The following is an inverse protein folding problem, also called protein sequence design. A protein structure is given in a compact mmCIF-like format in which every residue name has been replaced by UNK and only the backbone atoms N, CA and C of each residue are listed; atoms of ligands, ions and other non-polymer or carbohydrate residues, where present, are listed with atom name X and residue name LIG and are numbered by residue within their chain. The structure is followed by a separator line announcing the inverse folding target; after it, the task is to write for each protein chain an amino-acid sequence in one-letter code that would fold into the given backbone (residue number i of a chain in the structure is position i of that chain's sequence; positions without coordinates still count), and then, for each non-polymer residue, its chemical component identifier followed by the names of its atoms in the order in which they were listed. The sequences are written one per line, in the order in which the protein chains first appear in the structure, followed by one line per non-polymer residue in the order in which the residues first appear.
data_IF_147582542741
#
_entry.id   IF_147582542741
#
_cell.length_a   1.000
_cell.length_b   1.000
_cell.length_c   1.000
_cell.angle_alpha   90.00
_cell.angle_beta   90.00
_cell.angle_gamma   90.00
#
_symmetry.space_group_name_H-M   'P 1'
#
loop_
_entity.id
_entity.type
_entity.pdbx_description
1 polymer ?
#
# COMPACT_ATOMS: atom_id res chain seq x y z
N UNK A 1 46.26 9.28 -15.51
CA UNK A 1 46.08 7.72 -15.39
C UNK A 1 44.89 8.02 -14.90
N UNK A 2 43.87 8.72 -15.72
CA UNK A 2 41.91 8.53 -15.15
C UNK A 2 41.29 7.14 -15.43
N UNK A 3 41.19 6.74 -14.08
CA UNK A 3 40.74 5.46 -13.47
C UNK A 3 39.25 6.18 -12.85
N UNK A 4 38.10 6.20 -13.71
CA UNK A 4 36.76 6.50 -13.62
C UNK A 4 36.29 7.26 -12.31
N UNK A 5 35.87 8.04 -12.58
CA UNK A 5 34.46 9.23 -12.21
C UNK A 5 33.27 8.38 -12.86
N UNK A 6 33.45 7.41 -13.42
CA UNK A 6 32.47 6.40 -14.19
C UNK A 6 31.41 5.41 -13.12
N UNK A 7 32.33 4.51 -12.16
CA UNK A 7 32.13 3.69 -11.38
C UNK A 7 31.30 4.19 -10.32
N UNK A 8 31.59 5.34 -9.61
CA UNK A 8 30.61 6.07 -8.87
C UNK A 8 29.54 6.41 -9.53
N UNK A 9 29.24 6.80 -10.71
CA UNK A 9 27.62 7.68 -11.18
C UNK A 9 26.83 6.15 -11.47
N UNK A 10 27.72 4.84 -11.73
CA UNK A 10 27.20 3.87 -12.35
C UNK A 10 26.31 3.26 -10.78
N UNK A 11 27.45 3.37 -9.97
CA UNK A 11 25.99 2.89 -8.55
C UNK A 11 25.39 3.87 -8.12
N UNK A 12 25.83 4.95 -8.18
CA UNK A 12 24.66 6.08 -7.71
C UNK A 12 23.18 5.83 -8.21
N UNK A 13 23.42 5.71 -10.01
CA UNK A 13 22.10 6.05 -10.94
C UNK A 13 21.46 4.51 -10.54
N UNK A 14 22.30 3.20 -10.47
CA UNK A 14 21.96 1.75 -10.21
C UNK A 14 21.19 1.75 -8.82
N UNK A 15 22.12 2.62 -7.93
CA UNK A 15 21.42 2.47 -6.54
C UNK A 15 20.23 3.77 -6.34
N UNK A 16 19.64 4.61 -7.24
CA UNK A 16 18.88 5.47 -7.36
C UNK A 16 17.68 4.85 -7.48
N UNK A 17 17.87 4.11 -8.95
CA UNK A 17 17.00 3.30 -9.51
C UNK A 17 16.35 2.26 -8.31
N UNK A 18 17.42 1.33 -8.02
CA UNK A 18 17.05 0.38 -6.73
C UNK A 18 16.33 1.00 -5.78
N UNK A 19 16.66 1.74 -5.14
CA UNK A 19 15.86 2.72 -4.05
C UNK A 19 14.54 3.14 -4.90
N UNK A 20 14.10 3.63 -6.01
CA UNK A 20 13.42 4.09 -6.78
C UNK A 20 12.24 3.04 -6.54
N UNK A 21 12.48 2.04 -6.97
CA UNK A 21 12.30 0.43 -7.37
C UNK A 21 11.61 0.11 -5.78
N UNK A 22 12.52 0.32 -4.46
CA UNK A 22 12.58 -0.30 -3.31
C UNK A 22 11.27 0.79 -2.49
N UNK A 23 11.27 2.12 -3.04
CA UNK A 23 9.97 3.14 -2.61
C UNK A 23 8.91 2.56 -3.44
N UNK A 24 9.15 2.40 -4.51
CA UNK A 24 7.71 2.07 -4.91
C UNK A 24 6.93 0.87 -3.93
N UNK A 25 7.56 -0.12 -4.25
CA UNK A 25 7.52 -1.73 -3.72
C UNK A 25 7.05 -1.67 -2.30
N UNK A 26 7.76 -0.78 -1.55
CA UNK A 26 7.64 -0.48 -0.01
C UNK A 26 5.83 0.27 0.15
N UNK A 27 5.98 1.37 -0.98
CA UNK A 27 4.86 2.27 -0.56
C UNK A 27 3.66 1.52 -0.97
N UNK A 28 3.36 0.82 -2.00
CA UNK A 28 2.23 0.00 -2.53
C UNK A 28 2.12 -1.68 -1.55
N UNK A 29 3.16 -2.19 -1.68
CA UNK A 29 3.03 -3.34 -0.24
C UNK A 29 2.79 -2.89 1.37
N UNK A 30 3.49 -1.75 1.63
CA UNK A 30 2.66 -1.13 2.63
C UNK A 30 1.09 -1.29 2.80
N UNK A 31 0.94 0.37 1.80
CA UNK A 31 -0.43 0.25 1.69
C UNK A 31 -1.66 -0.97 1.24
N UNK A 32 -1.09 -1.57 0.64
CA UNK A 32 -2.22 -2.92 0.12
C UNK A 32 -1.69 -4.35 1.45
N UNK A 33 -0.83 -4.09 2.39
CA UNK A 33 -0.57 -5.08 3.35
C UNK A 33 -1.81 -3.80 4.42
N UNK A 34 -1.52 -3.32 4.93
CA UNK A 34 -2.69 -2.59 5.83
C UNK A 34 -3.94 -2.74 5.58
N UNK A 35 -4.35 -2.41 3.83
CA UNK A 35 -5.52 -2.76 3.39
C UNK A 35 -6.51 -3.61 3.95
N UNK A 36 -5.33 -5.03 3.11
CA UNK A 36 -5.73 -6.65 3.66
C UNK A 36 -5.88 -6.84 5.04
N UNK A 37 -5.42 -6.09 6.07
CA UNK A 37 -5.25 -6.07 7.44
C UNK A 37 -6.82 -5.54 8.16
N UNK A 38 -7.13 -4.39 7.40
CA UNK A 38 -8.61 -4.11 7.36
C UNK A 38 -9.54 -4.67 6.94
N UNK A 39 -9.60 -5.45 6.06
CA UNK A 39 -10.35 -6.38 5.20
C UNK A 39 -10.51 -7.55 6.11
N UNK A 40 -9.12 -8.43 6.34
CA UNK A 40 -9.37 -9.97 6.85
C UNK A 40 -10.26 -9.97 7.87
N UNK A 41 -9.91 -9.26 8.99
CA UNK A 41 -11.15 -8.88 10.25
C UNK A 41 -12.76 -9.28 9.55
N UNK A 42 -13.24 -8.45 8.40
CA UNK A 42 -14.58 -8.51 7.92
C UNK A 42 -14.81 -10.02 7.44
N UNK A 43 -13.68 -10.47 6.02
CA UNK A 43 -13.78 -11.83 5.49
C UNK A 43 -13.57 -13.01 6.78
N UNK A 44 -13.27 -13.21 7.68
CA UNK A 44 -12.78 -14.26 8.70
C UNK A 44 -14.05 -14.21 9.47
N UNK A 45 -14.83 -13.17 9.68
CA UNK A 45 -16.06 -13.25 10.37
C UNK A 45 -16.87 -13.51 9.52
N UNK A 46 -16.60 -13.52 7.70
CA UNK A 46 -17.67 -13.88 6.94
C UNK A 46 -17.77 -15.04 6.82
N UNK A 47 -16.64 -15.97 7.06
CA UNK A 47 -15.93 -17.02 6.32
C UNK A 47 -16.84 -17.76 8.01
N UNK A 48 -16.88 -17.65 9.06
CA UNK A 48 -17.25 -18.57 9.99
C UNK A 48 -18.33 -18.24 10.13
N UNK A 49 -19.19 -17.37 9.73
CA UNK A 49 -20.45 -17.44 9.73
C UNK A 49 -21.36 -17.88 8.41
N UNK A 50 -21.02 -19.39 8.00
CA UNK A 50 -21.55 -19.85 7.16
C UNK A 50 -22.88 -20.97 7.51
N UNK A 51 -23.13 -20.68 9.02
CA UNK A 51 -24.45 -21.49 9.95
C UNK A 51 -25.63 -20.37 9.90
N UNK A 52 -25.71 -19.29 10.64
CA UNK A 52 -26.68 -18.81 10.76
C UNK A 52 -26.37 -17.39 11.30
N UNK A 53 -27.63 -16.47 10.94
CA UNK A 53 -27.38 -14.74 11.10
C UNK A 53 -27.08 -13.24 10.62
N UNK A 54 -27.82 -13.30 9.28
CA UNK A 54 -28.61 -11.78 9.11
C UNK A 54 -28.68 -11.42 10.18
N UNK A 55 -28.60 -10.03 10.00
CA UNK A 55 -29.07 -8.73 10.69
C UNK A 55 -28.17 -7.62 10.92
N UNK A 56 -26.94 -7.57 11.63
CA UNK A 56 -26.21 -6.06 12.06
C UNK A 56 -24.83 -6.22 12.01
N UNK A 57 -23.94 -7.96 12.43
CA UNK A 57 -23.07 -8.07 12.00
C UNK A 57 -22.46 -7.95 10.27
N UNK A 58 -22.80 -8.32 9.77
CA UNK A 58 -22.32 -7.84 8.36
C UNK A 58 -22.11 -6.67 7.58
N UNK A 59 -22.93 -5.40 8.42
CA UNK A 59 -22.95 -4.41 7.78
C UNK A 59 -21.85 -3.54 8.58
N UNK A 60 -21.58 -3.69 9.88
CA UNK A 60 -20.21 -3.32 10.45
C UNK A 60 -18.95 -4.23 9.23
N UNK A 61 -19.05 -5.20 9.23
CA UNK A 61 -17.71 -5.60 8.53
C UNK A 61 -17.66 -5.13 6.78
N UNK A 62 -18.60 -4.74 6.02
CA UNK A 62 -18.35 -4.12 5.25
C UNK A 62 -18.61 -2.41 5.25
N UNK A 63 -19.34 -1.72 6.28
CA UNK A 63 -18.73 -0.44 6.34
C UNK A 63 -17.50 -0.27 6.27
N UNK A 64 -16.76 -1.15 7.67
CA UNK A 64 -15.03 -1.30 7.60
C UNK A 64 -14.13 -1.70 6.89
N UNK A 65 -15.12 -2.24 5.68
CA UNK A 65 -14.07 -2.43 4.64
C UNK A 65 -14.08 -1.19 3.76
N UNK A 66 -14.95 -0.98 3.16
CA UNK A 66 -15.04 0.40 2.38
C UNK A 66 -14.29 1.56 2.88
N UNK A 67 -14.72 1.81 4.38
CA UNK A 67 -13.78 2.78 4.97
C UNK A 67 -12.57 3.05 5.01
N UNK A 68 -11.91 1.91 5.06
CA UNK A 68 -10.88 1.27 4.72
C UNK A 68 -9.79 1.46 3.37
N UNK A 69 -10.61 0.87 2.45
CA UNK A 69 -10.49 0.91 1.25
C UNK A 69 -10.46 2.80 0.82
N UNK A 70 -11.55 3.34 1.01
CA UNK A 70 -11.52 4.63 0.76
C UNK A 70 -10.08 5.58 1.13
N UNK A 71 -10.21 4.93 2.95
CA UNK A 71 -8.77 5.74 3.60
C UNK A 71 -7.88 5.69 3.08
N UNK A 72 -7.40 4.26 2.65
CA UNK A 72 -5.74 3.92 2.17
C UNK A 72 -6.26 4.13 0.92
N UNK A 73 -7.29 4.38 0.17
CA UNK A 73 -6.62 5.18 -1.08
C UNK A 73 -6.24 6.22 -1.37
N UNK A 74 -7.40 7.04 -0.49
CA UNK A 74 -7.15 8.56 -0.11
C UNK A 74 -5.48 8.86 0.10
N UNK A 75 -5.21 7.88 1.17
CA UNK A 75 -3.46 8.44 1.56
C UNK A 75 -2.87 8.24 0.25
N UNK A 76 -2.87 7.18 -0.31
CA UNK A 76 -1.75 6.79 -1.57
C UNK A 76 -1.91 7.63 -2.52
N UNK A 77 -3.11 8.31 -3.03
CA UNK A 77 -3.55 9.19 -3.98
C UNK A 77 -2.48 10.52 -3.42
N UNK A 78 -2.66 10.90 -1.90
CA UNK A 78 -2.39 12.53 -1.20
C UNK A 78 -1.08 12.05 -1.38
N UNK A 79 -0.16 10.71 -0.87
CA UNK A 79 1.44 11.03 -1.04
C UNK A 79 1.66 11.17 -2.84
N UNK A 80 0.99 10.11 -3.69
CA UNK A 80 1.70 10.34 -5.16
C UNK A 80 1.48 11.94 -5.54
N UNK A 81 0.08 12.74 -5.57
CA UNK A 81 0.33 13.76 -5.78
C UNK A 81 0.86 14.51 -4.76
N UNK A 82 1.36 14.49 -3.64
CA UNK A 82 2.30 15.52 -3.07
C UNK A 82 3.74 15.38 -3.40
N UNK A 83 4.02 14.11 -3.82
CA UNK A 83 5.40 14.00 -5.23
C UNK A 83 5.37 14.58 -6.25
N UNK A 84 4.56 14.48 -6.62
CA UNK A 84 3.95 15.21 -7.94
C UNK A 84 4.02 16.93 -8.55
N UNK A 85 3.17 16.92 -7.02
CA UNK A 85 2.67 18.63 -7.00
C UNK A 85 4.41 19.59 -6.24
N UNK A 86 5.06 19.11 -5.66
CA UNK A 86 6.20 19.56 -4.82
C UNK A 86 7.32 18.95 -5.38
N UNK A 87 7.48 19.27 -6.84
CA UNK A 87 8.34 19.16 -8.10
C UNK A 87 8.41 20.34 -8.25
#
# INVERSE_FOLDING_TARGET
MDYCPLSHWINQNVLYRKVSECIFIVCLGSTTSTCLLFVFPGLFYLKLSFEDFLSRQKLGACGLLVLGICIGACSLTLITVNWAYNE
#
